data_IF_828726377739
#
_entry.id   IF_828726377739
#
_cell.length_a   1.000
_cell.length_b   1.000
_cell.length_c   1.000
_cell.angle_alpha   90.00
_cell.angle_beta   90.00
_cell.angle_gamma   90.00
#
_symmetry.space_group_name_H-M   'P 1'
#
loop_
_entity.id
_entity.type
_entity.pdbx_description
1 polymer ?
#
# COMPACT_ATOMS: atom_id res chain seq x y z
N UNK A 1 56.33 -7.74 8.92
CA UNK A 1 55.90 -8.19 9.67
C UNK A 1 54.69 -7.38 9.96
N UNK A 2 54.17 -7.21 10.00
CA UNK A 2 53.36 -6.20 9.80
C UNK A 2 52.35 -6.22 9.20
N UNK A 3 51.86 -7.02 8.73
CA UNK A 3 51.13 -6.30 7.51
C UNK A 3 49.93 -7.26 8.04
N UNK A 4 49.87 -7.95 8.78
CA UNK A 4 48.25 -8.51 8.95
C UNK A 4 47.08 -7.63 9.38
N UNK A 5 47.40 -6.50 9.28
CA UNK A 5 46.68 -5.53 10.25
C UNK A 5 45.43 -4.87 8.77
N UNK A 6 45.54 -5.02 7.98
CA UNK A 6 44.77 -4.99 7.08
C UNK A 6 43.42 -5.42 7.02
N UNK A 7 43.31 -6.96 7.09
CA UNK A 7 42.17 -7.62 7.12
C UNK A 7 40.95 -7.19 7.46
N UNK A 8 41.19 -6.28 8.44
CA UNK A 8 39.82 -5.75 9.35
C UNK A 8 39.34 -5.39 8.69
N UNK A 9 39.65 -4.15 7.97
CA UNK A 9 38.79 -3.63 7.39
C UNK A 9 37.31 -3.63 6.98
N UNK A 10 37.42 -4.62 6.17
CA UNK A 10 36.74 -5.31 5.49
C UNK A 10 35.09 -5.23 6.02
N UNK A 11 34.97 -5.98 7.30
CA UNK A 11 33.78 -6.11 7.60
C UNK A 11 32.77 -5.12 7.78
N UNK A 12 33.24 -3.83 7.95
CA UNK A 12 32.01 -3.08 7.69
C UNK A 12 31.00 -2.80 7.07
N UNK A 13 31.50 -3.32 5.83
CA UNK A 13 29.90 -2.81 4.65
C UNK A 13 28.92 -3.76 5.20
N UNK A 14 28.41 -4.01 5.98
CA UNK A 14 27.22 -5.09 6.70
C UNK A 14 26.17 -3.64 6.04
N UNK A 15 25.55 -4.19 4.98
CA UNK A 15 24.14 -3.26 5.20
C UNK A 15 22.81 -3.32 5.52
N UNK A 16 22.20 -2.82 5.85
CA UNK A 16 20.99 -3.09 7.11
C UNK A 16 20.16 -3.28 5.77
N UNK A 17 19.77 -3.86 4.85
CA UNK A 17 19.13 -3.74 4.56
C UNK A 17 17.78 -4.42 4.86
N UNK A 18 17.68 -4.61 5.76
CA UNK A 18 16.40 -6.19 6.32
C UNK A 18 15.22 -5.30 6.63
N UNK A 19 15.43 -3.65 6.61
CA UNK A 19 14.10 -3.22 7.44
C UNK A 19 12.97 -3.41 6.52
N UNK A 20 12.62 -3.49 5.37
CA UNK A 20 11.56 -3.43 4.30
C UNK A 20 10.37 -4.27 5.10
N UNK A 21 9.66 -4.20 5.07
CA UNK A 21 8.45 -5.18 5.72
C UNK A 21 7.68 -5.87 3.96
N UNK A 22 8.40 -6.58 3.37
CA UNK A 22 8.24 -7.32 2.51
C UNK A 22 6.65 -7.97 2.12
N UNK A 23 6.41 -8.58 3.26
CA UNK A 23 5.12 -9.16 3.48
C UNK A 23 4.18 -8.26 3.96
N UNK A 24 4.33 -6.99 3.74
CA UNK A 24 3.14 -5.89 4.17
C UNK A 24 2.18 -6.44 3.15
N UNK A 25 0.75 -6.50 3.07
CA UNK A 25 0.26 -6.35 2.09
C UNK A 25 -1.00 -6.01 2.42
N UNK A 26 -1.55 -5.05 1.59
CA UNK A 26 -3.45 -4.37 1.28
C UNK A 26 -3.92 -5.09 0.13
N UNK A 27 -5.11 -5.57 0.30
CA UNK A 27 -6.03 -6.28 -0.94
C UNK A 27 -7.51 -5.45 -1.14
N UNK A 28 -8.15 -5.07 -2.01
CA UNK A 28 -7.88 -4.74 -2.67
C UNK A 28 -6.90 -3.21 -2.92
N UNK A 29 -6.34 -2.90 -3.73
CA UNK A 29 -5.38 -1.73 -4.16
C UNK A 29 -6.19 -0.77 -4.83
N UNK A 30 -7.44 -1.03 -5.54
CA UNK A 30 -7.87 -0.36 -5.95
C UNK A 30 -9.89 -0.36 -5.87
N UNK A 31 -10.43 1.04 -5.31
CA UNK A 31 -11.44 0.91 -5.39
C UNK A 31 -12.65 1.42 -5.95
N UNK A 32 -13.71 1.02 -6.75
CA UNK A 32 -14.34 1.81 -7.77
C UNK A 32 -15.79 2.49 -7.21
N UNK A 33 -16.25 3.62 -7.73
CA UNK A 33 -17.44 4.16 -6.86
C UNK A 33 -17.79 4.64 -8.56
N UNK A 34 -19.05 4.57 -8.27
CA UNK A 34 -20.12 5.60 -9.16
C UNK A 34 -20.05 7.15 -8.83
N UNK A 35 -20.24 8.39 -9.49
CA UNK A 35 -20.08 9.36 -9.17
C UNK A 35 -21.11 9.80 -7.60
N UNK A 36 -21.14 10.42 -6.97
CA UNK A 36 -21.58 10.80 -6.18
C UNK A 36 -21.86 9.70 -4.73
N UNK A 37 -21.12 8.47 -4.99
CA UNK A 37 -20.93 7.90 -3.97
C UNK A 37 -19.25 7.82 -3.56
N UNK A 38 -19.45 7.52 -2.00
CA UNK A 38 -18.52 7.20 -1.51
C UNK A 38 -17.71 5.92 -1.90
N UNK A 39 -16.55 5.69 -2.31
CA UNK A 39 -15.94 4.38 -1.79
C UNK A 39 -15.75 3.90 -0.86
N UNK A 40 -16.58 2.80 -0.63
CA UNK A 40 -16.07 2.13 0.57
C UNK A 40 -15.93 0.81 0.07
N UNK A 41 -14.86 0.30 1.22
CA UNK A 41 -13.70 -0.84 0.94
C UNK A 41 -13.38 -1.84 2.37
N UNK A 42 -13.71 -2.89 1.78
CA UNK A 42 -13.06 -3.71 3.01
C UNK A 42 -11.96 -4.24 2.70
N UNK A 43 -10.90 -3.38 3.51
CA UNK A 43 -9.24 -3.77 2.92
C UNK A 43 -8.66 -4.91 4.24
N UNK A 44 -8.46 -5.81 3.22
CA UNK A 44 -7.49 -7.16 3.97
C UNK A 44 -6.14 -6.56 4.27
N UNK A 45 -5.27 -6.54 5.09
CA UNK A 45 -4.51 -5.82 5.72
C UNK A 45 -3.51 -7.43 6.24
N UNK A 46 -1.95 -7.51 6.17
CA UNK A 46 -1.58 -8.10 6.35
C UNK A 46 -0.37 -7.90 6.59
N UNK A 47 0.19 -7.98 8.03
CA UNK A 47 1.89 -7.72 8.05
C UNK A 47 2.17 -8.86 8.87
N UNK A 48 3.74 -9.14 8.61
CA UNK A 48 4.51 -10.08 9.84
C UNK A 48 5.96 -9.28 10.26
N UNK A 49 6.04 -8.72 11.77
CA UNK A 49 7.38 -8.08 12.08
C UNK A 49 7.59 -8.56 13.34
N UNK A 50 9.08 -8.99 13.43
CA UNK A 50 9.52 -8.59 14.47
C UNK A 50 9.05 -7.60 15.68
N UNK A 51 9.17 -6.82 15.64
CA UNK A 51 8.38 -5.73 16.72
C UNK A 51 6.75 -5.23 15.91
N UNK A 52 6.42 -5.07 17.34
CA UNK A 52 5.43 -4.01 16.77
C UNK A 52 5.39 -2.92 16.04
N UNK A 53 4.37 -3.35 15.09
CA UNK A 53 4.13 -2.51 13.77
C UNK A 53 2.88 -1.47 13.95
N UNK A 54 2.55 -0.68 13.38
CA UNK A 54 0.93 0.45 13.30
C UNK A 54 0.83 0.54 11.99
N UNK A 55 0.02 0.50 11.39
CA UNK A 55 -0.79 0.88 10.39
C UNK A 55 -1.52 2.07 10.40
N UNK A 56 -1.22 3.24 9.56
CA UNK A 56 -1.32 4.57 9.46
C UNK A 56 -1.86 4.84 7.67
N UNK A 57 -2.83 5.76 8.09
CA UNK A 57 -2.78 6.36 6.73
C UNK A 57 -2.23 7.48 6.72
N UNK A 58 -1.21 8.05 5.58
CA UNK A 58 -0.30 9.15 5.16
C UNK A 58 -0.93 10.28 5.88
N UNK A 59 -0.46 10.89 6.60
CA UNK A 59 -0.56 12.20 7.06
C UNK A 59 -1.87 12.52 8.50
N UNK A 60 -2.29 11.09 8.62
CA UNK A 60 -2.84 11.13 10.07
C UNK A 60 -2.34 10.31 10.99
N UNK A 61 -2.29 11.39 12.24
CA UNK A 61 -1.27 11.20 13.07
C UNK A 61 -1.68 9.54 13.81
N UNK A 62 -3.01 9.33 13.39
CA UNK A 62 -3.39 8.17 14.53
C UNK A 62 -3.42 6.79 13.83
N UNK A 63 -2.75 5.76 14.08
CA UNK A 63 -2.67 4.27 13.92
C UNK A 63 -4.47 4.07 13.71
N UNK A 64 -4.41 2.98 12.48
CA UNK A 64 -5.52 2.02 12.10
C UNK A 64 -5.65 0.68 12.95
N UNK A 65 -3.69 0.30 12.94
CA UNK A 65 -3.82 -1.32 13.81
C UNK A 65 -2.76 -1.46 13.85
N UNK A 66 -2.59 -2.14 15.36
CA UNK A 66 -0.61 -2.41 15.76
C UNK A 66 -0.63 -3.56 16.50
N UNK A 67 0.34 -4.34 15.65
CA UNK A 67 0.51 -5.86 16.05
C UNK A 67 1.89 -5.98 15.41
N UNK A 68 2.58 -7.16 16.35
CA UNK A 68 3.89 -7.88 15.63
C UNK A 68 3.27 -8.53 14.13
N UNK A 69 2.20 -9.53 14.52
CA UNK A 69 1.74 -10.00 13.13
C UNK A 69 0.01 -9.64 13.17
N UNK A 70 -0.35 -9.74 11.85
CA UNK A 70 -1.60 -9.49 12.12
C UNK A 70 -2.62 -9.62 10.32
N UNK A 71 -3.64 -10.29 10.43
CA UNK A 71 -4.41 -10.31 9.54
C UNK A 71 -5.84 -9.85 9.74
N UNK A 72 -6.27 -9.12 9.22
CA UNK A 72 -7.53 -8.47 9.32
C UNK A 72 -8.41 -7.73 8.45
N UNK A 73 -9.48 -7.55 8.27
CA UNK A 73 -10.22 -6.80 7.72
C UNK A 73 -10.78 -5.58 8.06
N UNK A 74 -10.28 -4.10 7.65
CA UNK A 74 -10.77 -3.05 8.19
C UNK A 74 -11.56 -2.57 6.74
N UNK A 75 -12.99 -1.63 7.12
CA UNK A 75 -13.98 -1.17 6.30
C UNK A 75 -13.79 0.29 6.20
N UNK A 76 -13.22 0.50 5.11
CA UNK A 76 -12.63 2.27 5.23
C UNK A 76 -13.93 2.65 3.88
N UNK A 77 -14.05 4.30 4.30
CA UNK A 77 -14.60 5.17 3.61
C UNK A 77 -13.71 5.82 2.81
N UNK A 78 -13.16 5.69 1.68
CA UNK A 78 -12.42 6.71 0.74
C UNK A 78 -12.75 8.00 -0.35
N UNK A 79 -12.37 8.90 -0.33
CA UNK A 79 -12.54 9.74 -0.85
C UNK A 79 -11.60 10.01 -1.80
N UNK A 80 -10.59 9.48 -1.81
CA UNK A 80 -9.41 10.13 -2.87
C UNK A 80 -8.35 8.92 -2.72
N UNK A 81 -7.66 9.01 -4.03
CA UNK A 81 -6.08 8.27 -3.41
C UNK A 81 -5.67 7.93 -1.81
N UNK A 82 -4.97 7.01 -1.10
CA UNK A 82 -5.13 6.64 -0.23
C UNK A 82 -3.95 6.08 -0.14
N UNK A 83 -2.22 6.93 0.47
CA UNK A 83 -1.74 6.08 0.95
C UNK A 83 -1.20 5.58 2.48
N UNK A 84 -1.27 4.53 2.44
CA UNK A 84 -0.79 3.40 3.66
C UNK A 84 0.57 3.51 4.33
N UNK A 85 0.91 3.58 5.70
CA UNK A 85 2.01 3.55 5.61
C UNK A 85 2.10 2.04 6.94
N UNK A 86 3.45 1.41 6.83
CA UNK A 86 3.60 0.99 7.77
C UNK A 86 4.34 0.79 8.92
N UNK A 87 4.43 1.40 10.35
CA UNK A 87 5.20 2.20 10.86
C UNK A 87 6.05 1.08 12.19
N UNK A 88 7.18 1.19 12.08
CA UNK A 88 7.53 0.74 13.46
C UNK A 88 7.22 1.53 14.75
N UNK A 89 6.49 0.89 15.82
CA UNK A 89 5.85 1.24 16.67
C UNK A 89 7.15 2.36 18.09
N UNK A 90 7.79 1.65 17.74
CA UNK A 90 8.82 2.46 18.50
C UNK A 90 9.67 3.39 18.36
N UNK A 91 9.91 3.48 16.82
CA UNK A 91 10.59 4.70 16.43
C UNK A 91 10.02 5.48 15.77
N UNK A 92 8.87 4.86 14.68
CA UNK A 92 8.39 5.37 14.06
C UNK A 92 8.53 5.48 12.56
N UNK A 93 9.71 4.77 12.36
CA UNK A 93 10.44 4.71 11.28
C UNK A 93 9.46 3.84 10.15
N UNK A 94 9.35 4.33 8.90
CA UNK A 94 8.19 3.69 8.26
C UNK A 94 9.05 2.82 7.38
N UNK A 95 7.83 1.74 7.75
CA UNK A 95 8.95 0.22 6.77
C UNK A 95 8.71 -0.16 5.70
N UNK A 96 7.15 0.30 5.14
CA UNK A 96 6.30 0.20 4.28
C UNK A 96 5.45 1.26 3.49
N UNK A 97 4.96 1.59 2.89
CA UNK A 97 3.92 2.22 1.72
C UNK A 97 3.12 1.44 0.98
N UNK A 98 1.86 1.31 1.08
CA UNK A 98 0.89 1.07 -0.09
C UNK A 98 0.04 2.34 -0.58
N UNK A 99 -0.04 1.84 -1.48
CA UNK A 99 -1.64 3.23 -1.81
C UNK A 99 -2.93 2.33 -2.27
N UNK A 100 -3.68 2.81 -2.36
CA UNK A 100 -5.10 2.68 -2.66
C UNK A 100 -5.46 3.69 -3.33
N UNK A 101 -5.87 2.95 -4.64
CA UNK A 101 -6.63 3.93 -5.29
C UNK A 101 -7.83 3.96 -5.22
N UNK A 102 -8.23 5.19 -5.73
CA UNK A 102 -10.06 5.25 -5.75
C UNK A 102 -9.93 6.02 -6.98
N UNK A 103 -11.11 5.83 -8.33
CA UNK A 103 -11.50 5.32 -9.22
C UNK A 103 -12.52 5.75 -9.58
N UNK A 104 -13.16 7.05 -10.48
CA UNK A 104 -14.58 6.94 -10.34
C UNK A 104 -15.25 6.16 -11.91
N UNK A 105 -16.12 5.36 -11.73
CA UNK A 105 -16.53 4.86 -13.03
C UNK A 105 -18.19 5.55 -13.29
N UNK A 106 -18.02 5.92 -14.43
CA UNK A 106 -18.88 6.75 -15.56
C UNK A 106 -19.14 5.52 -16.39
N UNK A 107 -20.65 5.31 -16.38
CA UNK A 107 -20.93 4.00 -17.14
C UNK A 107 -21.71 4.85 -18.09
N UNK A 108 -22.37 6.05 -18.02
CA UNK A 108 -22.48 6.64 -19.32
C UNK A 108 -21.34 6.89 -20.28
N UNK A 109 -20.15 7.73 -19.94
CA UNK A 109 -19.03 7.42 -21.09
C UNK A 109 -18.69 6.16 -21.36
N UNK A 110 -18.83 4.94 -20.91
CA UNK A 110 -18.24 3.78 -21.15
C UNK A 110 -19.49 3.18 -21.93
N UNK A 111 -20.62 3.40 -21.98
CA UNK A 111 -21.84 3.11 -22.75
C UNK A 111 -21.33 4.15 -23.82
N UNK A 112 -21.14 5.29 -24.07
CA UNK A 112 -21.22 6.04 -25.14
C UNK A 112 -19.84 5.57 -26.28
N UNK A 113 -18.36 5.27 -25.43
CA UNK A 113 -17.65 4.59 -26.17
C UNK A 113 -17.76 3.13 -26.71
N UNK A 114 -18.52 2.47 -26.57
CA UNK A 114 -18.95 1.20 -26.51
C UNK A 114 -19.92 1.73 -27.96
N UNK A 115 -20.75 2.30 -28.02
CA UNK A 115 -21.73 2.47 -29.18
C UNK A 115 -21.27 2.99 -30.18
N UNK A 116 -20.05 4.07 -30.29
CA UNK A 116 -19.32 4.54 -31.03
C UNK A 116 -18.25 3.31 -31.23
N UNK A 117 -17.53 2.29 -30.89
CA UNK A 117 -17.36 1.12 -31.59
C UNK A 117 -18.14 0.28 -31.94
N UNK A 118 -19.66 -0.25 -31.83
CA UNK A 118 -19.80 -0.59 -33.03
C UNK A 118 -20.64 0.13 -34.20
N UNK A 119 -20.76 1.69 -33.64
CA UNK A 119 -20.79 1.89 -34.88
C UNK A 119 -20.37 2.13 -36.20
N UNK A 120 -18.81 2.37 -35.72
CA UNK A 120 -17.30 2.03 -36.53
C UNK A 120 -17.29 0.65 -36.87
N UNK A 121 -17.79 -0.29 -36.21
CA UNK A 121 -17.68 -2.07 -36.61
C UNK A 121 -18.25 -2.38 -37.93
N UNK A 122 -20.08 -1.70 -37.20
CA UNK A 122 -20.72 -2.13 -38.08
C UNK A 122 -21.68 -1.72 -39.45
N UNK A 123 -20.62 -0.39 -39.46
CA UNK A 123 -21.81 0.45 -40.74
C UNK A 123 -20.34 0.45 -42.11
N UNK A 124 -20.70 -0.46 -42.90
CA UNK A 124 -19.63 -0.57 -44.29
C UNK A 124 -19.67 1.06 -44.94
#
# INVERSE_FOLDING_TARGET
MQLRTLALLLLLSSPNLAMAANDFSLQPRLCLHHAHEACVLKLKVSWQQNSKACLYKKADPRPLLCANSITEQLQLELTEHTSFELRNSATGQVLAERRVKVLQVDLNASDQLLKRSRNSWGNP
#
